data_IF_652813085757
#
_entry.id   IF_652813085757
#
_cell.length_a   1.000
_cell.length_b   1.000
_cell.length_c   1.000
_cell.angle_alpha   90.00
_cell.angle_beta   90.00
_cell.angle_gamma   90.00
#
_symmetry.space_group_name_H-M   'P 1'
#
loop_
_entity.id
_entity.type
_entity.pdbx_description
1 polymer ?
#
# COMPACT_ATOMS: atom_id res chain seq x y z
N UNK A 1 -31.53 13.72 -24.35
CA UNK A 1 -30.45 13.76 -25.08
C UNK A 1 -29.75 13.16 -23.45
N UNK A 2 -29.05 12.13 -23.09
CA UNK A 2 -28.41 11.66 -21.97
C UNK A 2 -26.81 11.42 -22.18
N UNK A 3 -26.29 12.72 -21.74
CA UNK A 3 -24.82 13.10 -21.79
C UNK A 3 -24.33 12.00 -21.33
N UNK A 4 -23.38 10.63 -22.20
CA UNK A 4 -22.95 9.52 -21.35
C UNK A 4 -21.64 10.28 -20.65
N UNK A 5 -22.10 10.60 -19.30
CA UNK A 5 -21.27 10.88 -18.19
C UNK A 5 -20.11 9.63 -17.72
N UNK A 6 -18.84 10.57 -18.34
CA UNK A 6 -18.03 9.20 -18.14
C UNK A 6 -17.94 8.65 -16.46
N UNK A 7 -17.86 7.03 -16.88
CA UNK A 7 -18.07 6.22 -15.51
C UNK A 7 -16.58 6.27 -14.69
N UNK A 8 -16.91 6.99 -13.27
CA UNK A 8 -15.76 7.51 -12.83
C UNK A 8 -14.52 6.21 -12.41
N UNK A 9 -15.43 4.96 -12.46
CA UNK A 9 -14.99 3.60 -12.68
C UNK A 9 -14.32 3.12 -13.63
N UNK A 10 -14.24 3.72 -14.58
CA UNK A 10 -13.43 3.30 -15.65
C UNK A 10 -12.52 4.11 -15.55
N UNK A 11 -12.45 5.44 -15.43
CA UNK A 11 -11.41 6.53 -14.92
C UNK A 11 -10.55 5.49 -14.16
N UNK A 12 -10.82 5.19 -13.01
CA UNK A 12 -9.95 4.92 -11.53
C UNK A 12 -9.42 3.29 -11.79
N UNK A 13 -10.20 2.13 -13.22
CA UNK A 13 -9.65 0.96 -13.16
C UNK A 13 -8.60 1.47 -14.39
N UNK A 14 -8.45 2.46 -15.40
CA UNK A 14 -7.45 2.51 -16.25
C UNK A 14 -6.72 3.30 -15.47
N UNK A 15 -6.40 4.05 -14.31
CA UNK A 15 -5.30 4.63 -13.58
C UNK A 15 -4.97 3.37 -13.04
N UNK A 16 -5.28 2.75 -12.35
CA UNK A 16 -5.17 1.36 -11.71
C UNK A 16 -4.16 0.58 -11.87
N UNK A 17 -4.93 0.25 -13.42
CA UNK A 17 -3.98 -0.17 -14.43
C UNK A 17 -2.70 0.43 -14.78
N UNK A 18 -2.43 1.50 -15.17
CA UNK A 18 -1.44 1.85 -15.38
C UNK A 18 0.01 1.62 -14.39
N UNK A 19 -0.80 2.73 -13.33
CA UNK A 19 0.13 2.05 -11.52
C UNK A 19 0.44 0.65 -11.75
N UNK A 20 -0.35 -0.26 -11.62
CA UNK A 20 0.14 -1.82 -11.68
C UNK A 20 0.92 -2.17 -12.78
N UNK A 21 0.94 -1.80 -14.20
CA UNK A 21 2.03 -1.80 -14.88
C UNK A 21 3.24 -1.46 -14.90
N UNK A 22 3.07 -0.07 -14.39
CA UNK A 22 4.31 0.43 -13.77
C UNK A 22 5.34 -0.38 -12.71
N UNK A 23 4.88 -1.04 -11.65
CA UNK A 23 5.06 -1.39 -10.34
C UNK A 23 5.47 -3.22 -10.80
N UNK A 24 4.57 -3.40 -11.88
CA UNK A 24 4.83 -4.73 -12.58
C UNK A 24 6.63 -4.68 -13.30
N UNK A 25 6.50 -3.59 -14.01
CA UNK A 25 7.86 -3.44 -14.86
C UNK A 25 9.00 -3.02 -13.83
N UNK A 26 8.53 -2.55 -12.58
CA UNK A 26 9.98 -2.23 -11.46
C UNK A 26 10.13 -3.66 -10.75
N UNK A 27 9.37 -4.51 -10.58
CA UNK A 27 9.38 -5.86 -10.15
C UNK A 27 10.03 -6.33 -11.05
N UNK A 28 10.62 -6.45 -11.99
CA UNK A 28 11.21 -7.25 -13.29
C UNK A 28 13.17 -6.81 -12.69
N UNK A 29 12.91 -6.27 -11.91
CA UNK A 29 14.33 -5.36 -11.07
C UNK A 29 14.99 -6.31 -9.88
N UNK A 30 14.15 -7.07 -9.35
CA UNK A 30 14.54 -7.25 -8.28
C UNK A 30 15.58 -8.70 -8.23
N UNK A 31 16.68 -8.45 -7.36
CA UNK A 31 17.72 -9.41 -7.08
C UNK A 31 17.14 -10.74 -7.18
N UNK A 32 16.85 -10.98 -6.49
CA UNK A 32 16.25 -12.30 -6.14
C UNK A 32 14.72 -12.80 -6.86
N UNK A 33 14.17 -13.25 -7.50
CA UNK A 33 13.30 -13.89 -8.45
C UNK A 33 12.23 -14.11 -7.82
N UNK A 34 12.56 -14.71 -6.37
CA UNK A 34 11.62 -15.75 -5.72
C UNK A 34 11.38 -14.41 -4.57
N UNK A 35 11.85 -13.20 -4.28
CA UNK A 35 10.89 -12.28 -3.40
C UNK A 35 10.31 -11.65 -4.40
N UNK A 36 10.15 -11.41 -5.40
CA UNK A 36 9.57 -10.80 -6.83
C UNK A 36 8.16 -11.48 -7.02
N UNK A 37 8.04 -13.00 -6.33
CA UNK A 37 6.65 -13.64 -6.30
C UNK A 37 5.42 -13.12 -5.86
N UNK A 38 5.38 -12.77 -4.59
CA UNK A 38 4.83 -12.00 -3.81
C UNK A 38 4.06 -10.78 -4.30
N UNK A 39 4.97 -9.42 -4.87
CA UNK A 39 4.73 -8.50 -5.09
C UNK A 39 3.73 -8.73 -7.15
N UNK A 40 4.60 -10.14 -7.59
CA UNK A 40 3.77 -9.84 -8.49
C UNK A 40 1.96 -10.67 -8.54
N UNK A 41 1.94 -11.68 -7.48
CA UNK A 41 0.63 -12.14 -7.21
C UNK A 41 0.15 -11.26 -6.78
N UNK A 42 0.00 -9.98 -6.02
CA UNK A 42 -0.93 -9.28 -5.49
C UNK A 42 -1.37 -8.30 -6.82
N UNK A 43 -0.15 -8.02 -7.79
CA UNK A 43 -0.37 -7.28 -8.75
C UNK A 43 -1.32 -7.60 -9.78
N UNK A 44 -1.46 -8.99 -10.17
CA UNK A 44 -1.94 -9.84 -11.14
C UNK A 44 -3.52 -10.08 -10.49
N UNK A 45 -3.62 -10.52 -9.04
CA UNK A 45 -4.63 -10.34 -8.84
C UNK A 45 -5.65 -8.84 -8.83
N UNK A 46 -4.74 -8.05 -8.06
CA UNK A 46 -5.82 -6.70 -8.19
C UNK A 46 -5.60 -5.90 -9.76
N UNK A 47 -4.51 -6.16 -10.59
CA UNK A 47 -5.05 -6.13 -12.46
C UNK A 47 -6.35 -6.87 -12.90
N UNK A 48 -6.82 -8.17 -12.67
CA UNK A 48 -7.83 -8.44 -12.83
C UNK A 48 -8.96 -7.76 -12.36
N UNK A 49 -8.86 -7.46 -10.62
CA UNK A 49 -9.94 -6.76 -10.26
C UNK A 49 -10.26 -5.27 -10.98
N UNK A 50 -8.86 -4.29 -11.60
CA UNK A 50 -8.97 -3.17 -12.02
C UNK A 50 -9.54 -3.25 -13.42
N UNK A 51 -9.45 -4.56 -14.25
CA UNK A 51 -10.06 -5.01 -15.49
C UNK A 51 -11.52 -5.21 -15.68
N UNK A 52 -11.81 -6.13 -14.19
CA UNK A 52 -13.54 -6.52 -13.79
C UNK A 52 -14.24 -4.71 -13.67
N UNK A 53 -13.29 -4.21 -13.14
CA UNK A 53 -13.83 -2.65 -12.82
C UNK A 53 -13.94 -1.88 -14.21
N UNK A 54 -13.16 -1.78 -14.92
CA UNK A 54 -13.29 -1.17 -16.01
C UNK A 54 -14.62 -2.13 -16.73
N UNK A 55 -14.74 -3.28 -17.11
CA UNK A 55 -16.05 -4.04 -17.51
C UNK A 55 -17.35 -3.32 -17.16
N UNK A 56 -17.21 -3.24 -15.80
CA UNK A 56 -18.38 -2.86 -15.01
C UNK A 56 -18.49 -1.38 -15.30
N UNK A 57 -17.95 -0.70 -15.26
CA UNK A 57 -18.00 0.32 -15.32
C UNK A 57 -18.43 1.14 -17.15
N UNK A 58 -18.21 0.12 -17.87
CA UNK A 58 -18.04 0.06 -19.19
C UNK A 58 -19.91 -0.50 -19.17
N UNK A 59 -20.54 -1.16 -18.47
CA UNK A 59 -21.23 -1.89 -18.68
C UNK A 59 -22.44 -1.09 -18.02
N UNK A 60 -22.44 -0.30 -17.10
CA UNK A 60 -23.40 0.66 -16.14
C UNK A 60 -23.86 1.91 -16.97
N UNK A 61 -24.96 1.50 -17.57
CA UNK A 61 -25.77 2.90 -17.74
C UNK A 61 -26.31 3.76 -17.15
N UNK A 62 -26.35 3.61 -15.50
CA UNK A 62 -26.88 4.50 -14.98
C UNK A 62 -25.83 4.82 -13.58
N UNK A 63 -24.86 5.25 -14.36
CA UNK A 63 -23.60 5.47 -13.14
C UNK A 63 -23.96 6.87 -12.25
N UNK A 64 -23.87 6.51 -11.03
CA UNK A 64 -24.64 7.26 -9.97
C UNK A 64 -23.02 7.73 -9.68
N UNK A 65 -22.41 9.26 -9.71
CA UNK A 65 -20.91 8.97 -9.24
C UNK A 65 -21.19 9.41 -7.50
N UNK A 66 -20.09 8.88 -7.10
CA UNK A 66 -19.69 8.70 -5.70
C UNK A 66 -19.77 9.99 -4.89
N UNK A 67 -20.30 10.05 -3.81
CA UNK A 67 -19.89 12.10 -2.99
C UNK A 67 -18.72 11.42 -2.58
N UNK A 68 -17.60 12.30 -3.36
CA UNK A 68 -16.26 11.94 -2.74
C UNK A 68 -16.23 13.12 -1.55
N UNK A 69 -16.90 12.80 -0.18
CA UNK A 69 -16.50 13.57 1.18
C UNK A 69 -15.54 14.05 1.32
N UNK A 70 -14.06 13.91 1.04
CA UNK A 70 -12.29 14.54 1.05
C UNK A 70 -11.69 13.78 0.60
N UNK A 71 -10.56 14.31 -0.17
CA UNK A 71 -9.41 13.63 -0.20
C UNK A 71 -8.46 13.70 0.72
N UNK A 72 -8.42 14.43 1.32
CA UNK A 72 -7.38 15.09 2.39
C UNK A 72 -7.41 13.66 3.79
N UNK A 73 -7.60 12.85 3.84
CA UNK A 73 -7.64 11.51 4.83
C UNK A 73 -6.75 10.77 3.67
N UNK A 74 -6.85 10.02 2.85
CA UNK A 74 -6.28 9.32 1.42
C UNK A 74 -5.03 10.09 1.14
N UNK A 75 -4.95 11.95 1.20
CA UNK A 75 -3.52 12.29 1.05
C UNK A 75 -2.68 12.69 2.08
N UNK A 76 -3.44 12.45 3.27
CA UNK A 76 -2.36 12.14 4.49
C UNK A 76 -1.50 10.93 4.81
N UNK A 77 -3.01 9.85 4.39
CA UNK A 77 -2.21 8.84 4.90
C UNK A 77 -0.82 8.19 3.77
N UNK A 78 -1.24 8.35 2.51
CA UNK A 78 -0.07 8.24 1.41
C UNK A 78 1.59 9.49 1.87
N UNK A 79 1.18 10.55 2.18
CA UNK A 79 2.33 11.54 2.66
C UNK A 79 2.96 10.99 3.98
N UNK A 80 2.02 10.06 4.60
CA UNK A 80 2.68 9.18 5.95
C UNK A 80 3.62 8.21 5.38
N UNK A 81 3.04 7.48 4.63
CA UNK A 81 3.80 5.79 3.80
C UNK A 81 4.91 6.13 3.49
N UNK A 82 4.76 7.75 2.35
CA UNK A 82 6.15 7.78 1.51
C UNK A 82 7.47 8.20 2.66
N UNK A 83 6.66 9.27 3.62
CA UNK A 83 7.63 9.65 4.81
C UNK A 83 8.52 8.53 5.56
N UNK A 84 7.68 7.26 5.89
CA UNK A 84 8.20 6.20 6.45
C UNK A 84 8.91 5.50 5.31
N UNK A 85 8.65 5.41 3.60
CA UNK A 85 9.38 4.65 3.30
C UNK A 85 11.14 5.12 2.99
N UNK A 86 10.55 6.51 2.93
CA UNK A 86 12.21 7.39 3.02
C UNK A 86 12.79 7.47 4.28
N UNK A 87 12.47 7.22 5.12
CA UNK A 87 13.02 7.30 6.82
C UNK A 87 13.66 5.94 6.73
N UNK A 88 12.62 4.78 6.15
CA UNK A 88 13.70 3.14 6.15
C UNK A 88 14.75 3.14 5.38
N UNK A 89 14.77 4.12 3.99
CA UNK A 89 15.91 4.06 3.30
C UNK A 89 17.29 4.49 3.60
N UNK A 90 16.78 6.08 4.94
CA UNK A 90 18.29 6.72 5.43
C UNK A 90 18.40 5.68 6.86
N UNK A 91 17.44 5.30 7.25
CA UNK A 91 17.73 4.75 8.75
C UNK A 91 17.79 3.02 9.17
N UNK A 92 16.93 2.51 8.16
CA UNK A 92 16.46 1.12 8.23
C UNK A 92 15.02 0.73 8.98
N UNK A 93 14.93 -0.58 8.72
CA UNK A 93 13.88 -1.25 8.54
C UNK A 93 13.44 -0.58 10.50
N UNK A 94 14.11 -1.19 11.36
CA UNK A 94 13.79 -1.43 12.77
C UNK A 94 14.18 -0.24 13.15
N UNK A 95 14.96 0.95 13.07
CA UNK A 95 14.68 2.35 13.53
C UNK A 95 13.44 3.34 12.92
N UNK A 96 12.92 2.96 11.93
CA UNK A 96 11.63 3.52 11.36
C UNK A 96 10.48 2.69 11.77
N UNK A 97 10.59 1.89 11.89
CA UNK A 97 9.58 0.86 12.74
C UNK A 97 9.17 1.49 14.54
N UNK A 98 10.25 1.18 14.94
CA UNK A 98 10.57 2.05 16.45
C UNK A 98 9.81 3.82 16.53
N UNK A 99 9.83 4.31 15.81
CA UNK A 99 9.65 5.97 15.46
C UNK A 99 8.45 5.75 14.86
N UNK A 100 7.61 5.37 13.94
CA UNK A 100 6.62 5.53 12.66
C UNK A 100 5.02 4.92 13.33
N UNK A 101 5.62 3.64 13.95
CA UNK A 101 4.47 2.47 14.57
C UNK A 101 3.94 2.76 15.82
N UNK A 102 4.69 3.84 16.73
CA UNK A 102 3.84 4.68 17.77
C UNK A 102 3.31 5.61 17.21
N UNK A 103 4.01 6.87 16.29
CA UNK A 103 3.21 7.54 15.90
C UNK A 103 1.54 7.05 15.00
N UNK A 104 2.04 6.05 14.14
CA UNK A 104 0.75 5.59 13.62
C UNK A 104 -0.08 5.34 14.56
N UNK A 105 0.48 4.33 15.49
CA UNK A 105 -0.82 4.32 17.08
C UNK A 105 -1.41 5.44 17.53
N UNK A 106 -0.79 6.41 17.32
CA UNK A 106 -1.03 7.77 18.42
C UNK A 106 -2.08 8.03 17.39
N UNK A 107 -1.43 8.98 16.47
CA UNK A 107 -2.78 9.54 15.41
C UNK A 107 -3.74 8.65 14.90
N UNK A 108 -3.78 7.14 15.41
CA UNK A 108 -5.31 6.02 14.96
C UNK A 108 -6.00 6.71 16.19
N UNK A 109 -5.33 7.14 17.77
CA UNK A 109 -5.94 7.37 18.74
C UNK A 109 -5.98 6.46 19.94
N UNK A 110 -4.75 5.46 20.11
CA UNK A 110 -4.42 4.32 20.99
C UNK A 110 -3.62 5.48 21.93
N UNK A 111 -4.01 5.43 22.78
CA UNK A 111 -3.24 6.36 23.98
C UNK A 111 -2.57 5.43 25.54
N UNK A 112 -2.44 3.98 25.31
CA UNK A 112 -2.01 2.73 26.21
C UNK A 112 -0.31 3.11 25.79
N UNK A 113 0.28 3.44 26.97
CA UNK A 113 1.51 3.68 26.67
C UNK A 113 2.32 2.27 26.66
N UNK A 114 1.34 1.48 27.32
CA UNK A 114 2.54 -0.17 27.19
C UNK A 114 2.35 -0.75 26.08
N UNK A 115 0.99 -0.90 25.17
CA UNK A 115 0.80 -0.80 24.07
C UNK A 115 1.61 -0.14 22.60
N UNK A 116 1.67 1.04 22.78
CA UNK A 116 2.60 1.92 21.93
C UNK A 116 3.85 1.97 22.38
N UNK A 117 4.82 1.05 23.06
CA UNK A 117 5.80 0.98 23.08
C UNK A 117 6.27 -0.87 23.12
N UNK A 118 5.39 -1.11 23.65
CA UNK A 118 5.41 -3.04 23.37
C UNK A 118 4.86 -3.47 21.96
N UNK A 119 3.70 -3.17 21.73
CA UNK A 119 3.76 -3.51 20.01
C UNK A 119 4.87 -3.35 19.00
N UNK A 120 5.68 -2.14 18.81
CA UNK A 120 6.56 -2.02 18.01
C UNK A 120 8.21 -2.64 18.65
N UNK A 121 7.93 -2.90 19.88
CA UNK A 121 9.10 -3.73 20.43
C UNK A 121 9.24 -5.06 19.80
N UNK A 122 7.95 -5.49 20.26
CA UNK A 122 7.66 -7.18 20.18
C UNK A 122 7.35 -7.54 18.66
N UNK A 123 7.14 -6.69 17.60
CA UNK A 123 7.40 -6.87 16.34
C UNK A 123 9.05 -6.49 15.87
N UNK A 124 9.26 -5.95 16.53
CA UNK A 124 10.89 -5.98 16.08
C UNK A 124 11.47 -7.13 16.02
N UNK A 125 11.69 -7.48 17.57
CA UNK A 125 11.85 -8.90 18.11
C UNK A 125 11.69 -9.73 17.08
N UNK A 126 10.28 -10.14 17.20
CA UNK A 126 10.04 -11.28 16.35
C UNK A 126 10.44 -10.81 14.68
N UNK A 127 10.52 -9.76 14.07
CA UNK A 127 10.90 -9.69 12.99
C UNK A 127 12.18 -9.81 12.85
N UNK A 128 13.05 -9.86 13.87
CA UNK A 128 14.41 -10.19 13.84
C UNK A 128 15.09 -11.71 13.78
N UNK A 129 13.77 -11.87 14.53
CA UNK A 129 14.49 -13.58 14.76
C UNK A 129 13.60 -14.30 13.56
N UNK A 130 12.83 -13.84 12.66
CA UNK A 130 12.38 -14.49 12.00
C UNK A 130 12.81 -13.97 10.25
N UNK A 131 13.38 -12.92 10.34
CA UNK A 131 14.07 -12.55 9.11
C UNK A 131 15.79 -12.64 9.36
N UNK A 132 16.29 -12.16 10.18
CA UNK A 132 17.95 -11.80 10.73
C UNK A 132 18.34 -13.75 10.61
N UNK A 133 17.04 -13.87 11.93
CA UNK A 133 18.03 -15.24 12.30
C UNK A 133 17.44 -16.43 11.51
N UNK A 134 16.51 -16.64 10.95
CA UNK A 134 15.73 -18.04 10.49
C UNK A 134 15.94 -18.06 8.92
N UNK A 135 15.88 -16.86 8.42
CA UNK A 135 16.05 -16.20 6.83
C UNK A 135 17.55 -15.70 6.39
N UNK A 136 18.28 -15.40 7.25
CA UNK A 136 19.33 -14.55 6.92
C UNK A 136 19.61 -13.56 6.19
N UNK A 137 18.55 -12.95 5.79
CA UNK A 137 17.98 -11.37 5.53
C UNK A 137 18.70 -10.58 6.11
N UNK A 138 19.67 -9.89 5.05
CA UNK A 138 20.37 -8.17 5.38
C UNK A 138 19.15 -7.76 4.76
N UNK A 139 18.31 -6.87 6.18
CA UNK A 139 17.33 -5.81 6.15
C UNK A 139 18.04 -4.19 6.19
N UNK A 140 17.98 -3.32 5.55
CA UNK A 140 18.30 -2.00 5.38
C UNK A 140 18.21 -1.15 7.02
#
# INVERSE_FOLDING_TARGET
MSSKRFNGDVGTGLVLLAIEIFFYVMSLDFINPDAARWPKAILLISAILSILLVISGLRETDYVAPEYKSLKAPLITLIMITLYAVAMDLTGFFVSTIIFCPLGMYMLGQRNWKAMIGVPVLLDVFVYVLFVTQLQLQMP
#
